data_IF_494420071160
#
_entry.id   IF_494420071160
#
_cell.length_a   1.000
_cell.length_b   1.000
_cell.length_c   1.000
_cell.angle_alpha   90.00
_cell.angle_beta   90.00
_cell.angle_gamma   90.00
#
_symmetry.space_group_name_H-M   'P 1'
#
loop_
_entity.id
_entity.type
_entity.pdbx_description
1 polymer ?
#
# COMPACT_ATOMS: atom_id res chain seq x y z
N UNK A 1 11.25 3.15 13.82
CA UNK A 1 12.28 2.77 12.40
C UNK A 1 11.75 4.06 11.49
N UNK A 2 12.28 3.93 10.41
CA UNK A 2 11.93 5.26 9.48
C UNK A 2 11.59 4.22 8.07
N UNK A 3 10.75 4.26 7.82
CA UNK A 3 10.28 3.76 6.39
C UNK A 3 10.26 4.49 4.98
N UNK A 4 10.60 3.92 3.52
CA UNK A 4 10.12 4.40 2.36
C UNK A 4 9.33 3.55 1.56
N UNK A 5 8.22 4.21 1.43
CA UNK A 5 7.17 2.88 0.88
C UNK A 5 7.06 3.15 -0.40
N UNK A 6 7.24 2.56 -1.46
CA UNK A 6 6.83 2.87 -2.62
C UNK A 6 5.44 2.12 -3.33
N UNK A 7 4.28 2.45 -4.14
CA UNK A 7 3.50 2.25 -4.62
C UNK A 7 3.19 2.32 -5.78
N UNK A 8 2.49 1.61 -6.48
CA UNK A 8 2.50 1.74 -7.72
C UNK A 8 1.47 0.64 -8.17
N UNK A 9 0.75 1.15 -9.05
CA UNK A 9 -0.46 0.51 -9.87
C UNK A 9 -0.99 1.11 -10.60
N UNK A 10 -2.42 0.63 -11.43
CA UNK A 10 -2.95 0.86 -12.52
C UNK A 10 -4.12 1.67 -11.72
N UNK A 11 -5.50 0.62 -10.93
CA UNK A 11 -6.43 1.07 -10.25
C UNK A 11 -6.52 2.67 -9.79
N UNK A 12 -6.41 3.34 -10.21
CA UNK A 12 -6.19 5.27 -9.69
C UNK A 12 -7.60 5.27 -8.26
N UNK A 13 -8.79 4.87 -8.49
CA UNK A 13 -9.52 4.97 -7.33
C UNK A 13 -8.77 4.32 -6.17
N UNK A 14 -9.27 2.95 -6.24
CA UNK A 14 -8.48 2.11 -5.83
C UNK A 14 -7.38 2.57 -4.71
N UNK A 15 -6.19 2.44 -5.12
CA UNK A 15 -4.71 3.27 -4.77
C UNK A 15 -4.99 4.38 -4.05
N UNK A 16 -5.87 5.47 -4.07
CA UNK A 16 -6.04 6.47 -3.63
C UNK A 16 -7.12 6.46 -2.51
N UNK A 17 -7.52 5.38 -2.46
CA UNK A 17 -8.46 4.54 -1.15
C UNK A 17 -7.77 4.19 -0.29
N UNK A 18 -6.43 3.42 -0.47
CA UNK A 18 -5.56 2.43 0.20
C UNK A 18 -4.78 3.38 0.35
N UNK A 19 -4.01 4.41 0.04
CA UNK A 19 -3.17 5.62 0.23
C UNK A 19 -3.91 6.17 1.43
N UNK A 20 -5.20 6.87 1.46
CA UNK A 20 -6.20 7.27 2.29
C UNK A 20 -5.91 6.78 3.81
N UNK A 21 -6.23 5.34 3.73
CA UNK A 21 -6.35 4.58 4.58
C UNK A 21 -5.12 4.27 5.52
N UNK A 22 -3.85 4.21 4.37
CA UNK A 22 -2.43 3.89 4.88
C UNK A 22 -1.80 5.45 5.76
N UNK A 23 -2.22 6.43 5.60
CA UNK A 23 -2.18 7.26 5.68
C UNK A 23 -2.63 7.77 6.96
N UNK A 24 -3.84 7.52 7.56
CA UNK A 24 -4.23 7.79 8.31
C UNK A 24 -3.89 6.87 9.70
N UNK A 25 -3.64 5.17 9.12
CA UNK A 25 -3.15 4.44 10.19
C UNK A 25 -1.61 5.17 10.61
N UNK A 26 -1.03 5.65 9.54
CA UNK A 26 0.51 6.16 9.63
C UNK A 26 0.46 7.15 11.01
N UNK A 27 -0.18 8.32 10.78
CA UNK A 27 -0.37 9.10 11.73
C UNK A 27 -0.83 8.93 12.90
N UNK A 28 -1.97 8.11 13.56
CA UNK A 28 -2.34 7.06 14.31
C UNK A 28 -1.24 6.33 15.49
N UNK A 29 -0.24 6.25 14.43
CA UNK A 29 0.91 5.23 15.05
C UNK A 29 2.20 6.39 15.03
N UNK A 30 1.85 7.90 15.24
CA UNK A 30 2.42 9.07 15.22
C UNK A 30 4.11 9.07 14.42
N UNK A 31 3.89 8.05 13.17
CA UNK A 31 4.60 8.68 11.88
C UNK A 31 4.48 10.52 11.69
N UNK A 32 5.66 10.77 11.34
CA UNK A 32 5.89 12.15 10.77
C UNK A 32 6.01 11.64 9.06
N UNK A 33 4.76 12.02 7.98
CA UNK A 33 5.09 12.07 6.85
C UNK A 33 4.92 12.76 5.85
N UNK A 34 5.54 12.31 4.98
CA UNK A 34 5.56 13.06 3.50
C UNK A 34 5.35 12.17 2.23
N UNK A 35 4.43 12.60 1.26
CA UNK A 35 4.51 11.70 0.43
C UNK A 35 4.63 12.37 -1.06
N UNK A 36 5.21 11.73 -1.82
CA UNK A 36 5.97 12.81 -2.86
C UNK A 36 4.62 11.64 -4.28
N UNK A 37 4.27 12.27 -5.09
CA UNK A 37 3.71 11.32 -6.74
C UNK A 37 3.81 12.17 -7.92
N UNK A 38 3.88 12.00 -8.55
CA UNK A 38 3.35 12.20 -9.95
C UNK A 38 1.96 11.83 -10.37
N UNK A 39 1.36 12.42 -10.78
CA UNK A 39 0.20 12.33 -11.67
C UNK A 39 0.65 11.96 -13.14
N UNK A 40 0.21 10.96 -14.09
CA UNK A 40 1.01 10.70 -15.29
C UNK A 40 0.08 11.30 -16.07
N UNK A 41 0.78 11.67 -17.06
CA UNK A 41 0.28 12.54 -18.37
C UNK A 41 -0.98 12.11 -19.35
N UNK A 42 -0.88 10.63 -19.11
CA UNK A 42 -2.45 9.87 -19.54
C UNK A 42 -3.16 8.69 -18.59
N UNK A 43 -4.08 8.57 -18.85
CA UNK A 43 -5.00 7.37 -18.21
C UNK A 43 -4.38 6.19 -17.75
N UNK A 44 -3.56 5.76 -18.82
CA UNK A 44 -3.10 4.44 -19.54
C UNK A 44 -2.21 3.90 -18.18
N UNK A 45 -1.05 4.92 -17.90
CA UNK A 45 0.07 5.07 -16.47
C UNK A 45 -0.10 4.79 -15.59
N UNK A 46 0.49 3.79 -14.90
CA UNK A 46 0.75 3.85 -13.48
C UNK A 46 0.71 4.75 -12.65
N UNK A 47 -0.14 4.76 -11.54
CA UNK A 47 0.35 6.05 -10.69
C UNK A 47 1.15 5.29 -9.87
N UNK A 48 2.27 6.18 -9.30
CA UNK A 48 3.30 5.86 -8.30
C UNK A 48 3.29 7.02 -7.12
N UNK A 49 3.18 6.27 -5.83
CA UNK A 49 3.34 7.40 -4.86
C UNK A 49 4.54 6.90 -4.27
N UNK A 50 5.30 7.65 -3.48
CA UNK A 50 6.63 7.36 -2.52
C UNK A 50 6.36 7.82 -1.56
N UNK A 51 5.70 7.31 -0.22
CA UNK A 51 5.72 7.61 1.03
C UNK A 51 7.34 7.34 1.95
N UNK A 52 7.06 8.57 2.74
CA UNK A 52 8.22 8.53 3.31
C UNK A 52 7.51 8.71 5.13
N UNK A 53 7.86 7.38 5.56
CA UNK A 53 7.33 7.84 7.35
C UNK A 53 8.60 7.53 8.34
N UNK A 54 8.96 9.09 8.71
CA UNK A 54 9.83 9.23 9.84
C UNK A 54 9.27 8.71 11.28
N UNK A 55 9.48 7.72 12.01
CA UNK A 55 9.29 7.70 13.18
C UNK A 55 10.40 7.45 14.31
N UNK A 56 11.49 7.91 13.87
CA UNK A 56 13.05 8.36 14.45
C UNK A 56 13.77 9.09 14.06
N UNK A 57 14.61 9.91 14.74
CA UNK A 57 15.86 10.94 14.75
C UNK A 57 16.92 10.04 13.50
N UNK A 58 16.87 8.76 13.39
CA UNK A 58 17.78 8.15 12.73
C UNK A 58 17.56 8.90 10.39
N UNK A 59 19.02 8.61 10.44
CA UNK A 59 18.82 9.21 8.71
C UNK A 59 18.44 7.97 7.98
N UNK A 60 18.34 6.74 8.29
CA UNK A 60 18.13 5.68 7.38
C UNK A 60 16.76 5.11 7.05
N UNK A 61 16.33 4.92 5.77
CA UNK A 61 15.26 4.45 5.56
C UNK A 61 15.03 3.02 5.53
N UNK A 62 14.12 2.43 5.63
CA UNK A 62 13.58 0.49 5.16
C UNK A 62 13.12 0.69 4.10
N UNK A 63 13.25 0.87 3.38
CA UNK A 63 12.39 0.63 1.86
C UNK A 63 11.31 -0.44 1.43
N UNK A 64 9.98 -0.55 0.76
CA UNK A 64 9.13 -1.53 1.00
C UNK A 64 8.89 -0.85 -0.72
N UNK A 65 8.79 -1.92 -1.29
CA UNK A 65 7.91 -1.76 -3.12
C UNK A 65 6.86 -2.68 -2.93
N UNK A 66 5.98 -1.82 -3.22
CA UNK A 66 4.84 -2.39 -3.51
C UNK A 66 4.10 -2.31 -5.22
N UNK A 67 4.31 -2.94 -5.84
CA UNK A 67 3.76 -2.67 -7.43
C UNK A 67 2.59 -3.85 -7.46
N UNK A 68 1.39 -2.98 -7.60
CA UNK A 68 0.02 -3.65 -7.47
C UNK A 68 -0.01 -4.46 -8.65
N UNK A 69 0.26 -4.23 -9.92
CA UNK A 69 0.00 -4.59 -10.98
C UNK A 69 1.21 -5.89 -11.59
N UNK A 70 2.47 -5.79 -11.38
CA UNK A 70 3.54 -6.17 -11.92
C UNK A 70 3.90 -5.21 -13.16
N UNK A 71 3.63 -3.89 -13.25
CA UNK A 71 4.08 -3.15 -14.09
C UNK A 71 5.64 -2.43 -13.90
N UNK A 72 6.20 -2.15 -12.27
CA UNK A 72 6.96 -1.42 -12.67
C UNK A 72 8.47 -2.34 -12.89
N UNK A 73 9.32 -1.57 -13.88
CA UNK A 73 10.85 -2.48 -14.21
C UNK A 73 11.95 -2.51 -12.81
N UNK A 74 11.32 -2.24 -11.48
CA UNK A 74 12.00 -2.38 -10.32
C UNK A 74 12.35 -3.94 -9.92
N UNK A 75 13.43 -4.37 -9.79
CA UNK A 75 13.83 -5.81 -9.95
C UNK A 75 13.57 -6.24 -7.96
N UNK A 76 13.70 -5.29 -7.06
CA UNK A 76 13.49 -6.14 -6.06
C UNK A 76 12.03 -5.47 -4.98
N UNK A 77 10.85 -6.19 -6.02
CA UNK A 77 10.12 -5.78 -5.35
C UNK A 77 9.64 -6.46 -4.02
N UNK A 78 8.79 -5.88 -2.83
CA UNK A 78 8.78 -6.97 -1.48
C UNK A 78 7.47 -7.69 -1.96
N UNK A 79 6.43 -6.59 -2.48
CA UNK A 79 4.87 -7.46 -2.89
C UNK A 79 4.48 -6.92 -4.44
N UNK A 80 4.50 -8.02 -5.16
CA UNK A 80 3.71 -8.05 -6.39
C UNK A 80 3.10 -9.16 -6.24
N UNK A 81 1.96 -9.11 -7.32
CA UNK A 81 1.41 -10.11 -7.44
C UNK A 81 2.08 -11.51 -7.92
N UNK A 82 2.87 -11.48 -8.77
CA UNK A 82 3.96 -12.49 -9.42
C UNK A 82 4.96 -13.16 -8.13
N UNK A 83 5.17 -12.04 -6.95
CA UNK A 83 5.76 -12.56 -6.45
C UNK A 83 5.53 -13.28 -5.19
N UNK A 84 4.28 -12.96 -4.62
CA UNK A 84 2.64 -13.22 -4.00
C UNK A 84 2.47 -14.92 -4.43
N UNK A 85 2.59 -15.06 -5.40
CA UNK A 85 1.79 -16.26 -6.35
C UNK A 85 0.42 -15.79 -6.23
N UNK A 86 -0.44 -14.72 -6.42
CA UNK A 86 -1.64 -14.17 -6.39
C UNK A 86 -1.99 -13.96 -7.87
N UNK A 87 -3.36 -14.21 -8.80
CA UNK A 87 -4.30 -13.78 -9.50
C UNK A 87 -4.22 -12.35 -9.62
N UNK A 88 -3.95 -11.66 -10.65
CA UNK A 88 -4.60 -10.76 -10.74
C UNK A 88 -5.81 -10.36 -10.96
N UNK A 89 -7.07 -9.86 -10.60
CA UNK A 89 -8.40 -10.22 -11.05
C UNK A 89 -9.14 -8.84 -11.41
N UNK A 90 -10.29 -8.71 -11.88
CA UNK A 90 -11.08 -7.61 -12.84
C UNK A 90 -11.26 -6.57 -11.77
N UNK A 91 -11.41 -7.07 -10.46
CA UNK A 91 -11.95 -6.05 -9.61
C UNK A 91 -10.80 -5.63 -8.35
N UNK A 92 -9.62 -5.98 -8.57
CA UNK A 92 -8.73 -5.92 -8.10
C UNK A 92 -8.64 -6.01 -6.86
N UNK A 93 -9.20 -7.26 -6.57
CA UNK A 93 -8.98 -7.75 -4.95
C UNK A 93 -7.25 -8.05 -4.58
N UNK A 94 -6.71 -8.40 -5.37
CA UNK A 94 -5.23 -8.23 -5.06
C UNK A 94 -4.50 -7.49 -3.97
N UNK A 95 -5.01 -6.19 -4.67
CA UNK A 95 -4.36 -4.57 -4.04
C UNK A 95 -4.64 -4.87 -2.79
N UNK A 96 -5.96 -5.64 -2.13
CA UNK A 96 -6.42 -5.94 -0.49
C UNK A 96 -5.37 -7.02 0.05
N UNK A 97 -4.87 -7.46 -0.57
CA UNK A 97 -3.87 -8.43 -0.03
C UNK A 97 -2.61 -8.26 -0.01
N UNK A 98 -2.14 -7.11 -0.97
CA UNK A 98 -0.61 -7.17 -1.25
C UNK A 98 -0.97 -5.67 -0.40
N UNK A 99 -1.56 -5.24 -0.09
CA UNK A 99 -1.88 -3.85 0.93
C UNK A 99 -1.80 -4.38 2.78
N UNK A 100 -2.39 -5.76 2.64
CA UNK A 100 -2.27 -6.50 4.14
C UNK A 100 -0.65 -6.70 4.54
N UNK A 101 -0.47 -7.29 3.40
CA UNK A 101 0.94 -7.31 3.75
C UNK A 101 1.90 -6.54 3.78
N UNK A 102 2.06 -5.02 3.58
CA UNK A 102 2.49 -3.88 4.04
C UNK A 102 2.18 -3.82 5.30
N UNK A 103 1.35 -3.93 6.17
CA UNK A 103 1.13 -3.56 7.62
C UNK A 103 2.07 -4.67 8.25
N UNK A 104 1.94 -6.15 7.95
CA UNK A 104 3.21 -6.93 8.61
C UNK A 104 4.33 -6.53 8.54
N UNK A 105 4.86 -5.70 7.29
CA UNK A 105 6.19 -5.39 7.20
C UNK A 105 6.89 -3.93 7.75
N UNK A 106 5.19 -3.55 8.31
CA UNK A 106 5.52 -2.43 9.43
C UNK A 106 4.92 -2.22 10.39
N UNK A 107 6.03 -3.33 11.44
CA UNK A 107 5.30 -3.41 13.22
C UNK A 107 4.40 -2.59 13.76
N UNK A 108 4.98 -1.30 13.67
CA UNK A 108 4.02 -0.01 14.01
C UNK A 108 2.92 0.19 13.80
N UNK A 109 2.36 -0.66 12.68
CA UNK A 109 0.70 0.04 11.93
C UNK A 109 -0.43 -1.58 12.24
N UNK A 110 -1.27 -0.40 13.08
CA UNK A 110 -2.12 -1.63 13.16
C UNK A 110 -3.13 -1.37 12.27
N UNK A 111 -3.34 -2.59 11.96
CA UNK A 111 -4.46 -2.61 10.51
C UNK A 111 -6.05 -2.50 11.38
N UNK A 112 -6.20 -2.11 12.53
CA UNK A 112 -7.71 -2.04 13.13
C UNK A 112 -8.44 -1.03 12.56
N UNK A 113 -7.61 0.03 11.90
CA UNK A 113 -8.18 1.51 11.34
C UNK A 113 -8.80 1.05 9.77
N UNK A 114 -7.90 0.23 9.10
CA UNK A 114 -8.64 -0.70 7.69
C UNK A 114 -9.32 -1.78 7.73
N UNK A 115 -9.33 -2.04 9.04
CA UNK A 115 -10.45 -3.34 9.08
C UNK A 115 -11.68 -2.74 9.24
N UNK A 116 -12.02 -1.88 10.02
CA UNK A 116 -12.63 -1.00 10.53
C UNK A 116 -13.34 -0.46 9.63
N UNK A 117 -12.96 0.51 8.39
CA UNK A 117 -13.71 0.60 6.94
C UNK A 117 -14.02 -0.05 6.65
N UNK A 118 -13.31 -1.39 6.30
CA UNK A 118 -14.47 -2.20 5.47
C UNK A 118 -14.98 -3.28 5.86
N UNK A 119 -15.26 -2.89 7.36
CA UNK A 119 -16.43 -3.28 7.45
C UNK A 119 -17.73 -2.61 7.46
N UNK A 120 -17.73 -1.39 8.10
CA UNK A 120 -18.56 0.03 8.17
C UNK A 120 -18.84 -0.03 6.38
N UNK A 121 -18.20 0.14 5.50
CA UNK A 121 -18.42 -0.08 3.83
C UNK A 121 -19.03 -1.34 3.56
N UNK A 122 -19.48 -2.25 4.14
CA UNK A 122 -19.91 -3.90 3.93
C UNK A 122 -19.03 -4.38 2.96
N UNK A 123 -17.26 -4.44 3.27
CA UNK A 123 -16.57 -4.73 2.08
C UNK A 123 -15.94 -5.92 2.52
N UNK A 124 -17.11 -7.02 2.71
CA UNK A 124 -16.45 -8.39 3.12
C UNK A 124 -15.74 -9.03 2.30
N UNK A 125 -15.46 -9.01 1.02
CA UNK A 125 -14.02 -9.98 0.08
C UNK A 125 -12.96 -8.76 0.40
N UNK A 126 -13.07 -7.59 0.06
CA UNK A 126 -12.18 -6.47 0.22
C UNK A 126 -11.16 -7.26 1.92
N UNK A 127 -12.11 -7.38 2.85
CA UNK A 127 -11.72 -7.37 4.23
C UNK A 127 -11.32 -8.74 4.14
N UNK A 128 -11.78 -9.97 3.94
CA UNK A 128 -10.85 -11.56 3.02
C UNK A 128 -9.93 -11.70 2.96
N UNK A 129 -9.61 -10.85 1.64
CA UNK A 129 -8.34 -10.27 1.07
C UNK A 129 -6.94 -9.83 1.87
N UNK A 130 -7.57 -8.73 2.30
CA UNK A 130 -6.71 -7.87 3.29
C UNK A 130 -6.34 -8.54 4.77
N UNK A 131 -7.14 -9.44 5.08
CA UNK A 131 -6.90 -10.56 6.34
C UNK A 131 -6.02 -11.86 5.87
N UNK A 132 -5.75 -12.42 4.19
CA UNK A 132 -5.43 -13.35 4.22
C UNK A 132 -4.15 -13.03 4.01
N UNK A 133 -3.53 -11.96 3.66
CA UNK A 133 -2.35 -11.64 3.67
C UNK A 133 -1.13 -12.06 4.23
#
# INVERSE_FOLDING_TARGET
MNYKVFIIGQNRELINLIMKLFLITAKEADYAVKVESSLPENLFEPIYYIVYLKGSEKNSFKEIVLDLDDMSAIENKDFSPSKLMINRDKNALHYWYIFGNLFRSIEDLNPAYVTGYLLEQKKELELKYFRSA
#
